data_IF_341372128766
#
_entry.id   IF_341372128766
#
_cell.length_a   1.000
_cell.length_b   1.000
_cell.length_c   1.000
_cell.angle_alpha   90.00
_cell.angle_beta   90.00
_cell.angle_gamma   90.00
#
_symmetry.space_group_name_H-M   'P 1'
#
loop_
_entity.id
_entity.type
_entity.pdbx_description
1 polymer ?
#
# COMPACT_ATOMS: atom_id res chain seq x y z
N UNK A 1 -14.62 -26.05 -48.56
CA UNK A 1 -15.88 -27.14 -48.10
C UNK A 1 -14.83 -28.04 -47.30
N UNK A 2 -15.27 -28.34 -45.86
CA UNK A 2 -14.21 -28.43 -44.60
C UNK A 2 -13.73 -27.28 -44.36
N UNK A 3 -13.78 -26.75 -43.16
CA UNK A 3 -14.80 -26.35 -42.06
C UNK A 3 -14.68 -27.01 -40.67
N UNK A 4 -13.43 -27.83 -40.70
CA UNK A 4 -13.41 -28.72 -39.16
C UNK A 4 -11.79 -28.46 -39.05
N UNK A 5 -11.22 -27.64 -38.09
CA UNK A 5 -10.75 -27.40 -36.94
C UNK A 5 -9.54 -26.47 -36.87
N UNK A 6 -9.82 -25.83 -35.42
CA UNK A 6 -10.00 -26.47 -34.12
C UNK A 6 -10.65 -25.24 -33.42
N UNK A 7 -12.17 -25.99 -32.88
CA UNK A 7 -12.40 -25.65 -31.21
C UNK A 7 -11.41 -25.48 -29.98
N UNK A 8 -9.96 -25.96 -30.32
CA UNK A 8 -8.99 -26.14 -29.69
C UNK A 8 -8.51 -24.63 -29.81
N UNK A 9 -8.57 -23.91 -30.52
CA UNK A 9 -7.79 -22.33 -30.41
C UNK A 9 -8.40 -21.72 -29.46
N UNK A 10 -10.13 -21.79 -29.20
CA UNK A 10 -10.72 -21.15 -28.54
C UNK A 10 -10.61 -21.62 -27.29
N UNK A 11 -10.32 -22.69 -26.76
CA UNK A 11 -10.20 -23.16 -25.14
C UNK A 11 -8.96 -22.87 -24.67
N UNK A 12 -7.89 -22.73 -25.88
CA UNK A 12 -6.35 -21.75 -25.24
C UNK A 12 -6.67 -20.17 -24.91
N UNK A 13 -7.23 -19.02 -25.88
CA UNK A 13 -7.92 -18.72 -25.17
C UNK A 13 -8.45 -18.15 -23.78
N UNK A 14 -9.23 -19.25 -23.64
CA UNK A 14 -10.22 -19.43 -22.08
C UNK A 14 -9.02 -19.59 -21.30
N UNK A 15 -7.91 -20.24 -21.47
CA UNK A 15 -7.14 -20.50 -20.06
C UNK A 15 -5.96 -19.29 -19.78
N UNK A 16 -5.72 -18.23 -20.62
CA UNK A 16 -5.20 -16.83 -20.15
C UNK A 16 -6.00 -15.90 -19.48
N UNK A 17 -7.45 -16.06 -20.11
CA UNK A 17 -8.14 -14.69 -19.53
C UNK A 17 -8.76 -15.31 -18.05
N UNK A 18 -8.71 -16.68 -17.92
CA UNK A 18 -9.52 -17.17 -16.49
C UNK A 18 -8.35 -17.20 -15.63
N UNK A 19 -7.05 -17.33 -15.58
CA UNK A 19 -5.99 -16.93 -14.57
C UNK A 19 -5.72 -15.86 -13.74
N UNK A 20 -5.88 -14.81 -14.74
CA UNK A 20 -5.97 -13.30 -14.12
C UNK A 20 -6.77 -12.96 -13.29
N UNK A 21 -8.18 -13.93 -13.35
CA UNK A 21 -9.71 -13.27 -12.33
C UNK A 21 -9.49 -13.80 -10.96
N UNK A 22 -8.45 -14.04 -10.09
CA UNK A 22 -8.34 -14.08 -9.29
C UNK A 22 -7.41 -13.49 -8.22
N UNK A 23 -7.69 -12.10 -8.61
CA UNK A 23 -6.99 -10.91 -7.83
C UNK A 23 -7.05 -11.42 -6.32
N UNK A 24 -5.95 -11.93 -5.54
CA UNK A 24 -5.77 -12.06 -4.82
C UNK A 24 -6.03 -10.72 -4.10
N UNK A 25 -7.08 -9.97 -3.03
CA UNK A 25 -7.43 -9.18 -2.43
C UNK A 25 -6.45 -8.69 -1.43
N UNK A 26 -5.28 -8.53 -2.16
CA UNK A 26 -4.33 -7.65 -1.78
C UNK A 26 -4.66 -5.80 -1.57
N UNK A 27 -4.37 -5.05 -0.03
CA UNK A 27 -4.60 -3.86 -0.51
C UNK A 27 -3.81 -3.23 -1.19
N UNK A 28 -2.50 -3.75 -1.85
CA UNK A 28 -1.54 -3.29 -2.72
C UNK A 28 -2.27 -3.18 -4.03
N UNK A 29 -2.81 -4.41 -4.91
CA UNK A 29 -3.59 -4.23 -5.67
C UNK A 29 -4.21 -3.22 -6.09
N UNK A 30 -5.31 -2.80 -5.02
CA UNK A 30 -6.17 -2.04 -5.20
C UNK A 30 -5.67 -0.44 -5.28
N UNK A 31 -4.39 -0.16 -4.62
CA UNK A 31 -3.68 0.52 -4.99
C UNK A 31 -3.04 1.09 -6.19
N UNK A 32 -2.80 0.19 -6.64
CA UNK A 32 -2.16 -0.12 -8.16
C UNK A 32 -2.96 0.28 -9.18
N UNK A 33 -3.92 -0.33 -8.93
CA UNK A 33 -5.01 0.14 -9.81
C UNK A 33 -5.38 1.78 -10.27
N UNK A 34 -5.51 1.83 -8.46
CA UNK A 34 -5.71 3.42 -9.11
C UNK A 34 -4.75 3.89 -9.39
N UNK A 35 -3.56 3.46 -9.32
CA UNK A 35 -1.73 4.54 -9.67
C UNK A 35 -2.15 4.32 -11.35
N UNK A 36 -2.85 3.15 -11.48
CA UNK A 36 -2.59 2.73 -13.42
C UNK A 36 -3.55 3.83 -13.99
N UNK A 37 -4.75 4.19 -13.14
CA UNK A 37 -5.66 4.28 -13.88
C UNK A 37 -5.64 6.32 -13.86
N UNK A 38 -4.68 6.94 -12.70
CA UNK A 38 -4.35 8.52 -12.59
C UNK A 38 -3.09 8.24 -14.01
N UNK A 39 -2.15 7.66 -13.89
CA UNK A 39 -0.94 7.68 -14.60
C UNK A 39 -0.88 7.46 -16.11
N UNK A 40 -1.85 6.28 -16.40
CA UNK A 40 -2.47 5.82 -17.92
C UNK A 40 -2.46 7.25 -18.82
N UNK A 41 -3.91 7.82 -18.25
CA UNK A 41 -3.99 9.75 -19.01
C UNK A 41 -2.68 10.43 -18.65
N UNK A 42 -1.99 10.56 -18.00
CA UNK A 42 -1.02 11.69 -18.10
C UNK A 42 -0.35 10.91 -18.80
N UNK A 43 0.08 9.97 -18.97
CA UNK A 43 1.19 9.24 -20.00
C UNK A 43 0.82 9.81 -21.36
N UNK A 44 -0.59 9.72 -21.84
CA UNK A 44 -1.35 9.69 -22.88
C UNK A 44 -0.90 11.12 -23.31
N UNK A 45 -1.07 12.30 -22.17
CA UNK A 45 -0.95 13.44 -22.35
C UNK A 45 0.54 13.87 -22.88
N UNK A 46 1.55 13.25 -21.95
CA UNK A 46 3.36 13.80 -22.15
C UNK A 46 3.29 13.04 -23.62
N UNK A 47 3.08 11.97 -23.92
CA UNK A 47 3.40 11.32 -25.33
C UNK A 47 2.58 12.48 -26.20
N UNK A 48 2.05 13.57 -26.51
CA UNK A 48 1.34 14.80 -26.96
C UNK A 48 0.29 13.87 -27.97
N UNK A 49 -0.01 12.56 -27.30
CA UNK A 49 -1.20 11.96 -28.38
C UNK A 49 -2.41 12.83 -28.49
N UNK A 50 -2.75 13.99 -27.50
CA UNK A 50 -4.03 14.98 -27.22
C UNK A 50 -3.13 16.28 -27.27
N UNK A 51 -3.26 16.98 -28.51
CA UNK A 51 -2.83 18.18 -28.48
C UNK A 51 -4.04 19.49 -28.07
N UNK A 52 -3.86 20.08 -27.05
CA UNK A 52 -4.83 20.83 -26.91
C UNK A 52 -4.46 22.32 -26.16
N UNK A 53 -4.47 23.20 -26.87
CA UNK A 53 -3.95 24.78 -26.66
C UNK A 53 -3.50 24.94 -25.25
N UNK A 54 -4.42 24.53 -24.18
CA UNK A 54 -4.21 24.58 -22.87
C UNK A 54 -3.42 23.68 -22.38
N UNK A 55 -2.84 22.35 -22.72
CA UNK A 55 -1.99 21.47 -22.52
C UNK A 55 -0.48 21.92 -23.02
N UNK A 56 -0.69 22.59 -23.72
CA UNK A 56 0.79 23.48 -24.33
C UNK A 56 1.30 24.55 -23.20
N UNK A 57 0.45 25.04 -22.77
CA UNK A 57 0.37 26.49 -22.17
C UNK A 57 1.18 25.59 -20.50
N UNK A 58 0.68 24.77 -20.09
CA UNK A 58 0.80 23.85 -18.65
C UNK A 58 1.39 23.02 -18.99
N UNK A 59 2.52 22.43 -20.06
CA UNK A 59 3.24 21.61 -20.18
C UNK A 59 3.98 21.07 -18.61
N UNK A 60 4.85 21.80 -18.34
CA UNK A 60 5.74 21.73 -16.97
C UNK A 60 5.10 20.82 -16.22
N UNK A 61 3.78 22.21 -15.85
CA UNK A 61 3.23 21.65 -14.47
C UNK A 61 2.48 20.29 -14.55
N UNK A 62 2.16 19.81 -15.79
CA UNK A 62 1.58 18.28 -16.23
C UNK A 62 2.44 17.49 -15.81
N UNK A 63 3.64 17.91 -16.03
CA UNK A 63 5.02 16.74 -16.65
C UNK A 63 5.51 16.43 -14.64
N UNK A 64 4.95 17.18 -13.98
CA UNK A 64 5.85 17.96 -12.68
C UNK A 64 4.22 17.11 -11.38
N UNK A 65 3.06 17.32 -12.15
CA UNK A 65 2.26 16.33 -11.82
C UNK A 65 2.06 14.95 -10.79
N UNK A 66 2.90 13.99 -11.23
CA UNK A 66 2.72 13.12 -10.59
C UNK A 66 4.03 13.45 -9.87
N UNK A 67 4.97 13.93 -10.08
CA UNK A 67 6.30 14.07 -8.76
C UNK A 67 5.95 14.65 -7.85
N UNK A 68 4.65 15.90 -7.52
CA UNK A 68 4.31 16.29 -6.83
C UNK A 68 3.18 15.40 -5.65
N UNK A 69 2.62 14.72 -6.14
CA UNK A 69 1.71 13.67 -5.58
C UNK A 69 2.63 12.76 -4.70
N UNK A 70 3.25 12.19 -5.32
CA UNK A 70 4.36 11.33 -4.62
C UNK A 70 4.91 12.19 -3.33
N UNK A 71 5.57 13.14 -3.47
CA UNK A 71 5.80 14.33 -2.63
C UNK A 71 5.21 14.18 -1.47
N UNK A 72 3.72 14.93 -1.73
CA UNK A 72 2.75 14.95 -0.67
C UNK A 72 2.61 13.55 -0.44
N UNK A 73 2.01 12.64 -0.72
CA UNK A 73 2.18 11.39 -0.84
C UNK A 73 2.99 10.46 0.43
N UNK A 74 4.36 11.30 0.07
CA UNK A 74 5.69 10.48 1.46
C UNK A 74 5.40 11.66 2.67
N UNK A 75 5.50 12.79 2.24
CA UNK A 75 5.62 13.96 3.74
C UNK A 75 4.05 13.63 4.39
N UNK A 76 2.98 13.10 4.07
CA UNK A 76 1.79 12.39 4.84
C UNK A 76 2.50 11.26 5.50
N UNK A 77 3.00 10.20 5.13
CA UNK A 77 3.42 8.81 4.97
C UNK A 77 4.29 9.11 6.40
N UNK A 78 5.13 9.89 6.20
CA UNK A 78 5.94 10.26 7.22
C UNK A 78 5.40 11.02 8.66
N UNK A 79 4.62 11.72 8.29
CA UNK A 79 3.66 12.19 9.36
C UNK A 79 3.37 11.49 10.15
N UNK A 80 2.54 10.91 9.44
CA UNK A 80 1.51 9.42 10.22
C UNK A 80 2.91 9.06 10.84
N UNK A 81 3.98 8.37 10.65
CA UNK A 81 4.43 7.12 11.02
C UNK A 81 5.08 7.67 12.17
N UNK A 82 5.62 9.28 11.69
CA UNK A 82 6.23 9.89 12.84
C UNK A 82 4.91 10.20 14.39
N UNK A 83 3.76 10.76 14.04
CA UNK A 83 2.81 10.57 15.08
C UNK A 83 2.44 9.31 15.36
N UNK A 84 2.86 8.24 15.16
CA UNK A 84 2.32 6.72 15.44
C UNK A 84 3.42 6.62 16.28
N UNK A 85 4.99 6.77 15.59
CA UNK A 85 6.20 6.80 17.02
C UNK A 85 6.48 7.21 18.15
N UNK A 86 5.96 8.69 18.23
CA UNK A 86 5.44 9.53 19.54
C UNK A 86 4.61 8.81 19.97
N UNK A 87 3.36 8.78 19.87
CA UNK A 87 2.71 8.26 20.79
C UNK A 87 2.80 6.67 20.94
N UNK A 88 3.32 6.34 20.66
CA UNK A 88 4.02 4.92 21.26
C UNK A 88 5.22 5.42 22.36
N UNK A 89 5.87 6.04 21.99
CA UNK A 89 6.85 6.16 22.77
C UNK A 89 6.71 6.79 24.24
N UNK A 90 5.36 7.56 24.27
CA UNK A 90 4.61 7.99 25.82
C UNK A 90 4.41 6.61 26.58
N UNK A 91 4.68 5.51 26.43
CA UNK A 91 4.56 3.91 27.25
C UNK A 91 5.36 3.87 28.26
N UNK A 92 6.15 5.77 28.42
CA UNK A 92 6.55 5.27 30.14
C UNK A 92 5.86 5.08 31.34
N UNK A 93 4.93 5.58 30.87
CA UNK A 93 3.53 5.30 32.45
C UNK A 93 3.17 3.98 32.41
N UNK A 94 2.94 3.31 31.18
CA UNK A 94 2.64 1.99 31.23
C UNK A 94 3.60 0.74 31.44
N UNK A 95 4.76 0.94 31.10
CA UNK A 95 5.95 0.45 31.33
C UNK A 95 6.04 0.52 33.30
N UNK A 96 5.83 1.68 33.65
CA UNK A 96 5.95 1.54 35.09
C UNK A 96 4.78 0.84 35.62
N UNK A 97 3.71 0.91 35.68
CA UNK A 97 2.48 0.69 35.88
C UNK A 97 2.83 -1.38 36.01
N UNK A 98 3.35 -1.49 34.56
CA UNK A 98 3.71 -2.68 34.44
C UNK A 98 4.70 -3.63 35.33
N UNK A 99 6.09 -3.02 35.81
CA UNK A 99 7.21 -3.07 36.52
C UNK A 99 6.31 -3.60 37.66
N UNK A 100 5.53 -2.28 38.14
CA UNK A 100 5.31 -2.47 39.90
C UNK A 100 4.34 -3.89 39.62
N UNK A 101 3.58 -3.85 38.83
CA UNK A 101 2.75 -5.78 38.88
C UNK A 101 3.64 -6.95 39.27
N UNK A 102 4.71 -6.31 38.13
CA UNK A 102 6.18 -7.49 38.19
C UNK A 102 6.65 -7.55 39.44
N UNK A 103 6.92 -6.36 39.99
CA UNK A 103 7.87 -6.40 41.77
C UNK A 103 6.64 -7.33 42.65
N UNK A 104 5.20 -7.01 42.65
CA UNK A 104 4.58 -7.41 43.53
C UNK A 104 3.75 -9.18 43.07
N UNK A 105 4.13 -9.48 42.20
CA UNK A 105 3.78 -10.58 41.91
C UNK A 105 4.64 -11.58 42.21
N UNK A 106 6.44 -10.83 41.99
CA UNK A 106 7.54 -12.13 42.80
C UNK A 106 7.64 -11.61 44.32
N UNK A 107 7.17 -10.90 44.96
CA UNK A 107 6.84 -10.46 46.35
C UNK A 107 6.08 -11.95 46.69
N UNK A 108 5.03 -11.60 46.36
CA UNK A 108 3.80 -13.41 46.63
C UNK A 108 4.34 -14.26 45.87
N UNK A 109 5.12 -14.40 45.00
CA UNK A 109 5.79 -16.08 44.89
C UNK A 109 7.14 -15.93 45.82
N UNK A 110 7.33 -15.27 46.46
CA UNK A 110 8.88 -15.12 47.34
C UNK A 110 7.86 -15.77 48.54
N UNK A 111 6.65 -14.67 49.19
CA UNK A 111 5.71 -15.40 50.27
C UNK A 111 5.43 -17.07 50.28
N UNK A 112 5.39 -17.28 48.44
CA UNK A 112 5.18 -19.19 48.78
C UNK A 112 6.25 -19.16 48.63
N UNK A 113 6.68 -19.08 48.87
CA UNK A 113 8.47 -20.19 49.32
C UNK A 113 9.22 -20.16 47.49
N UNK A 114 8.70 -19.87 47.00
CA UNK A 114 9.68 -19.90 44.98
C UNK A 114 10.26 -18.79 44.93
N UNK A 115 11.52 -18.92 44.93
CA UNK A 115 12.86 -18.15 44.54
C UNK A 115 12.71 -18.35 43.51
N UNK A 116 12.92 -17.11 42.78
CA UNK A 116 12.91 -16.73 41.26
C UNK A 116 14.25 -15.87 41.23
N UNK A 117 15.75 -16.67 41.02
CA UNK A 117 16.87 -16.30 40.04
C UNK A 117 16.72 -15.36 39.03
#
# INVERSE_FOLDING_TARGET
RWQHLPVKLLLQTCHLEWCCWRIIMTKLMEWLTGAVLILGPWSAVVTNTIQNEFTKQYYMEILLFPVFLVAVFGLVSIAVIAYRVYTFNDCQEAAEELQQQIKEAKADLAKKGLKLD
#
